data_IF_438887747235
#
_entry.id   IF_438887747235
#
_cell.length_a   1.000
_cell.length_b   1.000
_cell.length_c   1.000
_cell.angle_alpha   90.00
_cell.angle_beta   90.00
_cell.angle_gamma   90.00
#
_symmetry.space_group_name_H-M   'P 1'
#
loop_
_entity.id
_entity.type
_entity.pdbx_description
1 polymer ?
#
# COMPACT_ATOMS: atom_id res chain seq x y z
N UNK A 1 -8.85 -7.79 11.87
CA UNK A 1 -9.79 -7.48 10.97
C UNK A 1 -10.16 -8.51 10.17
N UNK A 2 -11.26 -8.83 10.21
CA UNK A 2 -10.94 -10.11 9.21
C UNK A 2 -11.09 -9.14 7.57
N UNK A 3 -9.98 -10.11 6.88
CA UNK A 3 -10.38 -9.77 5.16
C UNK A 3 -11.26 -9.30 4.36
N UNK A 4 -11.98 -8.54 3.85
CA UNK A 4 -13.29 -8.23 2.82
C UNK A 4 -13.64 -9.46 2.18
N UNK A 5 -14.88 -10.16 1.83
CA UNK A 5 -15.08 -10.63 0.71
C UNK A 5 -14.84 -10.28 -0.18
N UNK A 6 -14.17 -11.21 -1.49
CA UNK A 6 -13.62 -10.85 -2.60
C UNK A 6 -14.86 -10.05 -3.65
N UNK A 7 -15.97 -10.47 -3.43
CA UNK A 7 -16.91 -9.34 -4.02
C UNK A 7 -17.05 -8.38 -3.98
N UNK A 8 -17.33 -7.74 -2.10
CA UNK A 8 -17.48 -6.48 -2.01
C UNK A 8 -16.14 -6.15 -2.04
N UNK A 9 -14.88 -6.38 -2.50
CA UNK A 9 -13.22 -5.52 -2.73
C UNK A 9 -13.28 -5.33 -4.59
N UNK A 10 -14.32 -5.75 -4.89
CA UNK A 10 -14.50 -6.03 -6.61
C UNK A 10 -15.36 -4.90 -6.75
N UNK A 11 -16.02 -4.52 -5.75
CA UNK A 11 -17.54 -3.37 -6.34
C UNK A 11 -16.52 -2.23 -5.53
N UNK A 12 -16.05 -2.26 -4.43
CA UNK A 12 -15.50 -1.23 -4.21
C UNK A 12 -14.29 -0.59 -4.77
N UNK A 13 -13.96 -1.91 -5.87
CA UNK A 13 -12.40 -0.97 -6.98
C UNK A 13 -13.27 -0.39 -7.84
N UNK A 14 -14.10 -0.99 -8.43
CA UNK A 14 -15.20 -0.36 -9.61
C UNK A 14 -15.71 1.12 -9.37
N UNK A 15 -15.84 0.85 -7.88
CA UNK A 15 -17.06 2.27 -8.09
C UNK A 15 -15.43 3.44 -7.17
N UNK A 16 -14.35 3.02 -6.60
CA UNK A 16 -13.22 4.08 -6.42
C UNK A 16 -12.68 4.30 -8.15
N UNK A 17 -12.80 3.84 -8.41
CA UNK A 17 -11.97 3.46 -10.15
C UNK A 17 -13.25 4.27 -10.89
N UNK A 18 -14.20 4.92 -10.78
CA UNK A 18 -15.42 5.83 -11.52
C UNK A 18 -15.29 6.74 -10.96
N UNK A 19 -15.41 6.75 -9.33
CA UNK A 19 -15.45 8.41 -8.53
C UNK A 19 -14.81 9.11 -9.51
N UNK A 20 -15.19 10.58 -9.48
CA UNK A 20 -14.37 11.92 -10.19
C UNK A 20 -13.48 12.23 -9.75
N UNK A 21 -12.41 12.77 -10.09
CA UNK A 21 -11.25 12.78 -9.52
C UNK A 21 -11.32 14.30 -9.14
N UNK A 22 -10.68 14.77 -8.04
CA UNK A 22 -10.91 15.81 -6.77
C UNK A 22 -9.40 16.35 -6.49
N UNK A 23 -9.36 17.85 -6.33
CA UNK A 23 -8.10 18.51 -6.00
C UNK A 23 -7.47 17.60 -4.74
N UNK A 24 -8.14 17.53 -3.77
CA UNK A 24 -7.60 16.55 -2.47
C UNK A 24 -6.81 15.49 -2.96
N UNK A 25 -7.05 14.54 -4.43
CA UNK A 25 -6.29 13.44 -3.98
C UNK A 25 -4.93 13.91 -4.85
N UNK A 26 -4.66 14.79 -5.39
CA UNK A 26 -3.03 15.50 -5.54
C UNK A 26 -1.73 14.92 -6.20
N UNK A 27 -0.54 15.35 -6.39
CA UNK A 27 0.30 14.68 -6.33
C UNK A 27 1.12 14.21 -5.80
N UNK A 28 1.77 13.01 -5.52
CA UNK A 28 2.71 12.56 -4.28
C UNK A 28 3.72 11.33 -5.03
N UNK A 29 3.82 10.32 -3.64
CA UNK A 29 4.56 9.13 -3.95
C UNK A 29 3.06 8.11 -2.97
N UNK A 30 3.63 7.06 -4.01
CA UNK A 30 3.15 5.79 -3.10
C UNK A 30 4.57 5.26 -3.15
N UNK A 31 4.54 4.62 -1.75
CA UNK A 31 5.88 3.30 -1.14
C UNK A 31 5.20 2.49 -0.55
N UNK A 32 6.30 1.90 -0.33
CA UNK A 32 5.48 0.25 -0.02
C UNK A 32 7.14 0.24 1.03
N UNK A 33 6.85 -1.02 2.17
CA UNK A 33 8.19 -0.97 3.08
C UNK A 33 7.73 -2.50 2.93
N UNK A 34 8.32 -3.73 3.94
CA UNK A 34 8.35 -4.98 3.82
C UNK A 34 9.05 -5.09 5.36
N UNK A 35 8.43 -5.21 6.53
CA UNK A 35 8.96 -5.72 7.38
C UNK A 35 8.85 -7.11 7.39
N UNK A 36 10.23 -7.61 8.22
CA UNK A 36 10.01 -9.06 8.69
C UNK A 36 9.76 -10.16 7.42
N UNK A 37 10.63 -9.81 6.14
CA UNK A 37 10.81 -10.57 4.81
C UNK A 37 9.30 -11.09 4.45
N UNK A 38 7.95 -10.81 5.23
CA UNK A 38 6.47 -10.76 4.48
C UNK A 38 5.52 -9.96 4.76
N UNK A 39 5.83 -8.78 5.73
CA UNK A 39 4.73 -8.15 6.24
C UNK A 39 4.45 -7.10 5.48
N UNK A 40 3.97 -6.60 4.08
CA UNK A 40 4.27 -5.30 3.50
C UNK A 40 3.11 -4.15 3.54
N UNK A 41 3.58 -3.36 3.98
CA UNK A 41 2.70 -1.71 4.23
C UNK A 41 2.88 -1.13 2.79
N UNK A 42 1.79 -0.32 2.34
CA UNK A 42 1.73 0.43 1.07
C UNK A 42 1.15 1.85 2.05
N UNK A 43 1.81 2.74 1.16
CA UNK A 43 1.28 4.35 2.01
C UNK A 43 1.53 5.30 1.09
N UNK A 44 0.97 6.78 1.51
CA UNK A 44 1.47 7.77 0.14
C UNK A 44 1.77 8.70 0.69
N UNK A 45 2.52 9.98 0.41
CA UNK A 45 3.19 10.97 0.98
C UNK A 45 3.31 11.76 0.23
N UNK A 46 3.60 13.22 0.27
CA UNK A 46 3.31 14.60 -0.40
C UNK A 46 5.20 14.51 -0.10
N UNK A 47 5.77 14.06 0.27
CA UNK A 47 7.45 13.89 0.70
C UNK A 47 7.82 12.44 1.43
N UNK A 48 8.42 11.77 0.17
CA UNK A 48 8.84 10.09 0.98
C UNK A 48 9.94 10.33 2.02
N UNK A 49 11.35 11.66 1.53
CA UNK A 49 12.26 11.50 2.95
C UNK A 49 11.74 11.80 4.09
N UNK A 50 11.35 12.20 4.07
CA UNK A 50 10.16 12.94 5.63
C UNK A 50 9.27 11.58 5.99
N UNK A 51 8.62 11.17 5.37
CA UNK A 51 7.38 10.04 5.86
C UNK A 51 8.57 8.85 6.16
N UNK A 52 9.49 8.65 5.58
CA UNK A 52 10.35 7.43 5.98
C UNK A 52 11.31 7.96 7.18
N UNK A 53 11.68 8.74 7.32
CA UNK A 53 11.59 9.00 8.63
C UNK A 53 11.14 9.08 9.85
N UNK A 54 10.00 10.07 9.81
CA UNK A 54 8.86 9.58 10.85
C UNK A 54 8.59 8.07 11.05
N UNK A 55 8.83 7.15 9.98
CA UNK A 55 8.16 5.94 10.34
C UNK A 55 9.28 5.06 10.81
N UNK A 56 10.38 5.45 10.47
CA UNK A 56 11.62 5.16 11.21
C UNK A 56 12.24 5.35 13.27
N UNK A 57 11.50 6.06 13.22
CA UNK A 57 11.18 7.16 14.30
C UNK A 57 10.45 6.39 15.28
N UNK A 58 9.34 6.26 14.51
CA UNK A 58 7.87 6.24 15.17
C UNK A 58 8.23 4.31 15.41
N UNK A 59 9.16 3.52 15.01
CA UNK A 59 9.26 2.31 14.45
C UNK A 59 10.48 1.47 13.69
N UNK A 60 11.12 1.90 14.54
CA UNK A 60 12.54 1.60 14.36
C UNK A 60 12.51 -0.42 14.32
N UNK A 61 12.09 -0.28 12.93
CA UNK A 61 12.25 -2.18 13.02
C UNK A 61 13.50 -2.11 12.14
N UNK A 62 14.17 -3.65 12.75
CA UNK A 62 15.65 -3.41 11.71
C UNK A 62 15.64 -3.86 10.61
N UNK A 63 14.59 -4.99 10.50
CA UNK A 63 14.65 -5.71 9.37
C UNK A 63 13.72 -5.18 8.24
N UNK A 64 13.20 -3.83 8.23
CA UNK A 64 12.40 -3.01 7.05
C UNK A 64 13.05 -2.90 5.92
N UNK A 65 12.62 -3.12 4.71
CA UNK A 65 13.16 -3.20 3.76
C UNK A 65 12.34 -2.31 2.75
N UNK A 66 12.68 -0.45 2.56
CA UNK A 66 12.27 0.32 1.79
C UNK A 66 11.93 -0.05 0.50
N UNK A 67 11.32 -0.19 -0.48
CA UNK A 67 10.87 -0.37 -1.63
C UNK A 67 11.26 1.37 -2.21
N UNK A 68 11.75 1.55 -3.97
CA UNK A 68 11.62 2.64 -4.15
C UNK A 68 9.97 3.01 -4.49
N UNK A 69 9.98 4.40 -4.24
CA UNK A 69 8.46 5.14 -4.20
C UNK A 69 8.24 5.33 -5.85
N UNK A 70 6.94 5.67 -5.58
CA UNK A 70 7.01 6.03 -7.45
C UNK A 70 5.47 7.17 -7.22
N UNK A 71 6.21 8.19 -8.18
CA UNK A 71 5.30 9.40 -8.31
C UNK A 71 3.81 9.13 -8.97
N UNK A 72 3.20 9.93 -8.15
CA UNK A 72 1.75 9.72 -8.94
C UNK A 72 1.26 10.98 -8.54
N UNK A 73 0.45 11.45 -9.93
CA UNK A 73 -0.59 12.40 -10.20
C UNK A 73 -1.47 12.48 -9.46
N UNK A 74 -1.92 11.63 -8.44
CA UNK A 74 -3.42 11.75 -7.85
C UNK A 74 -2.87 10.22 -6.36
N UNK A 75 -2.17 10.94 -5.72
CA UNK A 75 -1.81 10.00 -4.68
C UNK A 75 -2.92 8.97 -3.55
N UNK A 76 -3.42 10.47 -3.27
CA UNK A 76 -4.96 9.44 -2.16
C UNK A 76 -5.44 8.39 -3.15
N UNK A 77 -6.15 8.22 -3.84
CA UNK A 77 -6.64 7.98 -4.53
C UNK A 77 -5.94 6.89 -5.34
N UNK A 78 -4.82 6.68 -6.14
CA UNK A 78 -3.86 5.69 -5.89
C UNK A 78 -3.34 4.81 -4.96
N UNK A 79 -3.04 4.83 -3.92
CA UNK A 79 -3.13 4.56 -2.24
C UNK A 79 -4.76 3.74 -1.92
N UNK A 80 -5.68 4.33 -1.96
CA UNK A 80 -6.78 3.59 -1.72
C UNK A 80 -7.20 2.52 -2.95
N UNK A 81 -6.94 2.46 -4.03
CA UNK A 81 -6.75 1.35 -5.47
C UNK A 81 -5.84 0.53 -4.57
N UNK A 82 -4.70 0.98 -4.54
CA UNK A 82 -3.69 -0.18 -4.03
C UNK A 82 -3.77 -1.09 -2.68
N UNK A 83 -4.75 -0.26 -2.01
CA UNK A 83 -5.20 -1.06 -0.83
C UNK A 83 -6.26 -2.39 -1.09
N UNK A 84 -6.48 -1.91 -2.38
CA UNK A 84 -8.23 -2.89 -2.47
C UNK A 84 -7.17 -3.82 -3.26
N UNK A 85 -6.27 -3.59 -4.14
CA UNK A 85 -6.00 -4.62 -4.90
C UNK A 85 -4.89 -5.52 -4.33
N UNK A 86 -4.28 -4.77 -3.12
CA UNK A 86 -3.36 -5.77 -2.27
C UNK A 86 -4.08 -6.76 -1.48
N UNK A 87 -5.19 -6.02 -0.54
CA UNK A 87 -6.40 -6.79 -0.05
C UNK A 87 -7.05 -8.17 -0.84
N UNK A 88 -6.99 -7.79 -2.28
CA UNK A 88 -7.69 -8.78 -2.80
C UNK A 88 -6.83 -10.00 -2.81
N UNK A 89 -5.40 -9.82 -3.26
CA UNK A 89 -4.58 -10.90 -3.73
C UNK A 89 -3.72 -11.25 -2.50
N UNK A 90 -3.64 -10.34 -1.39
CA UNK A 90 -3.01 -11.08 0.15
C UNK A 90 -3.14 -11.98 0.56
N UNK A 91 -2.33 -13.08 1.00
CA UNK A 91 -3.32 -14.28 2.29
C UNK A 91 -3.71 -13.31 3.51
N UNK A 92 -3.51 -12.81 4.14
CA UNK A 92 -4.15 -12.11 5.09
C UNK A 92 -3.81 -10.71 5.54
N UNK A 93 -4.74 -10.27 6.15
CA UNK A 93 -4.87 -8.53 6.43
C UNK A 93 -4.90 -8.41 8.23
N UNK A 94 -3.73 -9.16 8.82
CA UNK A 94 -3.74 -8.47 10.35
C UNK A 94 -3.94 -7.39 11.04
N UNK A 95 -4.39 -7.47 12.47
CA UNK A 95 -3.89 -6.33 13.37
C UNK A 95 -2.30 -6.89 13.60
N UNK A 96 -1.44 -6.60 13.69
CA UNK A 96 -0.09 -7.37 13.96
C UNK A 96 0.66 -6.15 15.33
N UNK A 97 0.70 -6.64 15.86
CA UNK A 97 0.99 -5.73 17.05
C UNK A 97 3.06 -5.82 17.46
N UNK A 98 3.19 -4.69 17.00
CA UNK A 98 4.72 -4.51 16.82
C UNK A 98 5.73 -4.34 18.43
N UNK A 99 6.86 -5.77 18.47
CA UNK A 99 7.39 -5.51 19.78
C UNK A 99 8.39 -4.12 19.76
N UNK A 100 8.46 -3.65 18.78
CA UNK A 100 9.87 -2.46 18.97
C UNK A 100 8.76 -1.44 19.14
N UNK A 101 7.50 -0.98 18.66
CA UNK A 101 7.03 0.60 19.05
C UNK A 101 5.74 0.46 19.89
N UNK A 102 5.55 -1.10 20.69
CA UNK A 102 4.39 -1.91 21.26
C UNK A 102 3.05 -1.15 20.74
N UNK A 103 2.73 -1.01 19.85
CA UNK A 103 1.53 -0.31 19.09
C UNK A 103 1.16 -1.33 18.08
N UNK A 104 -0.19 -1.37 17.70
CA UNK A 104 -1.35 -2.51 16.77
C UNK A 104 -0.79 -1.88 15.78
N UNK A 105 -0.16 -1.71 14.13
CA UNK A 105 -0.15 -1.87 13.22
C UNK A 105 -0.96 -2.43 12.48
N UNK A 106 -1.64 -1.59 11.66
CA UNK A 106 -2.63 -1.34 10.46
C UNK A 106 -2.52 -1.88 9.03
N UNK A 107 -3.12 -2.50 8.66
CA UNK A 107 -3.22 -2.40 6.99
C UNK A 107 -2.11 -3.00 6.87
N UNK A 108 -1.33 -4.02 7.44
CA UNK A 108 -0.52 -4.94 6.94
C UNK A 108 -1.16 -5.76 6.12
N UNK A 109 -0.35 -6.43 4.82
CA UNK A 109 -0.57 -7.40 4.05
C UNK A 109 0.57 -8.40 4.47
N UNK A 110 -0.06 -9.83 4.38
CA UNK A 110 0.63 -10.90 4.49
C UNK A 110 0.49 -11.69 3.30
N UNK A 111 1.34 -11.82 2.03
CA UNK A 111 1.23 -12.98 1.19
C UNK A 111 2.21 -13.95 1.37
N UNK A 112 1.33 -15.25 0.52
CA UNK A 112 2.42 -16.55 0.71
C UNK A 112 2.79 -16.67 -0.67
N UNK A 113 4.20 -17.44 -0.44
CA UNK A 113 5.22 -17.22 -1.40
C UNK A 113 6.40 -15.75 -1.88
N UNK A 114 7.24 -16.24 -3.01
CA UNK A 114 8.25 -15.33 -3.13
C UNK A 114 7.67 -13.79 -3.27
N UNK A 115 9.02 -12.84 -2.78
CA UNK A 115 8.44 -11.75 -2.91
C UNK A 115 8.64 -10.91 -3.77
N UNK A 116 9.12 -11.56 -4.74
CA UNK A 116 9.23 -10.87 -6.33
C UNK A 116 7.96 -11.01 -7.56
N UNK A 117 6.92 -11.88 -7.10
CA UNK A 117 6.04 -12.21 -7.84
C UNK A 117 4.75 -11.54 -7.02
N UNK A 118 4.74 -11.19 -5.79
CA UNK A 118 3.82 -10.14 -5.22
C UNK A 118 4.31 -8.34 -5.68
N UNK A 119 5.76 -8.37 -5.28
CA UNK A 119 6.06 -6.53 -6.13
C UNK A 119 5.81 -7.12 -7.45
N UNK A 120 5.68 -8.11 -8.65
CA UNK A 120 4.97 -7.58 -9.80
C UNK A 120 4.05 -7.35 -10.37
N UNK A 121 3.04 -8.13 -9.19
CA UNK A 121 1.58 -8.30 -9.24
C UNK A 121 1.25 -6.51 -8.82
N UNK A 122 1.79 -5.88 -7.78
CA UNK A 122 1.59 -4.87 -7.43
C UNK A 122 2.20 -3.60 -8.29
N UNK A 123 3.43 -3.94 -8.83
CA UNK A 123 3.95 -3.15 -9.75
C UNK A 123 3.35 -2.96 -10.79
N UNK A 124 2.74 -4.42 -12.02
CA UNK A 124 2.03 -3.84 -12.92
C UNK A 124 0.81 -3.48 -12.69
N UNK A 125 -0.44 -3.74 -11.11
CA UNK A 125 -1.30 -2.46 -10.67
C UNK A 125 -1.34 -1.33 -10.90
N UNK A 126 0.15 -1.14 -10.42
CA UNK A 126 0.52 0.23 -9.81
C UNK A 126 0.84 0.89 -11.25
N UNK A 127 1.74 0.78 -12.18
CA UNK A 127 1.73 1.25 -13.55
C UNK A 127 0.31 1.38 -14.24
N UNK A 128 -0.10 0.29 -14.44
CA UNK A 128 -1.76 0.20 -14.80
C UNK A 128 -2.32 1.55 -13.84
N UNK A 129 -2.27 1.63 -12.78
CA UNK A 129 -3.39 2.75 -12.23
C UNK A 129 -2.79 3.54 -12.71
N UNK A 130 -1.52 3.92 -12.25
CA UNK A 130 -0.49 5.45 -13.08
C UNK A 130 -0.53 5.74 -14.40
N UNK A 131 -0.78 4.95 -15.60
CA UNK A 131 -0.93 5.38 -16.53
C UNK A 131 -2.75 5.23 -17.36
N UNK A 132 -3.46 4.64 -16.45
CA UNK A 132 -4.80 5.52 -16.65
C UNK A 132 -5.10 6.32 -15.93
N UNK A 133 -4.30 7.18 -14.72
CA UNK A 133 -5.15 8.20 -14.28
C UNK A 133 -3.96 9.71 -14.70
N UNK A 134 -2.98 8.96 -15.99
CA UNK A 134 -2.12 10.17 -16.60
C UNK A 134 -3.58 10.56 -17.76
N UNK A 135 -4.41 10.27 -17.89
CA UNK A 135 -5.53 11.08 -19.31
C UNK A 135 -6.60 11.53 -18.86
#
# INVERSE_FOLDING_TARGET
MTKRPRRVLRTMYASRRARPTSLADGPGFLYVFIDNGNKWKVGMSKNFARRRAEWNRECPCPNRVWMRPVAVKRRRRAEALAHILLELACFDRPYDYCPHCRKTHREVFIFNGNQANVWNSIVVGWIAISTNIIH
#
